data_IF_326111532633
#
_entry.id   IF_326111532633
#
_cell.length_a   1.000
_cell.length_b   1.000
_cell.length_c   1.000
_cell.angle_alpha   90.00
_cell.angle_beta   90.00
_cell.angle_gamma   90.00
#
_symmetry.space_group_name_H-M   'P 1'
#
loop_
_entity.id
_entity.type
_entity.pdbx_description
1 polymer ?
#
# COMPACT_ATOMS: atom_id res chain seq x y z
N UNK A 1 -9.13 23.73 8.63
CA UNK A 1 -10.33 23.28 7.71
C UNK A 1 -11.58 22.03 8.39
N UNK A 2 -12.51 21.99 8.10
CA UNK A 2 -13.29 21.01 8.18
C UNK A 2 -12.97 19.74 8.31
N UNK A 3 -13.23 18.70 8.72
CA UNK A 3 -12.97 17.34 8.83
C UNK A 3 -13.51 16.80 7.85
N UNK A 4 -14.92 17.14 7.16
CA UNK A 4 -15.82 17.07 6.29
C UNK A 4 -15.67 18.03 5.07
N UNK A 5 -15.25 17.29 4.10
CA UNK A 5 -15.40 18.18 2.78
C UNK A 5 -16.40 17.80 1.85
N UNK A 6 -17.81 18.87 1.68
CA UNK A 6 -18.33 18.57 0.50
C UNK A 6 -17.80 18.26 -1.16
N UNK A 7 -18.50 17.10 -1.83
CA UNK A 7 -17.65 17.05 -3.06
C UNK A 7 -17.94 18.17 -4.28
N UNK A 8 -16.66 18.98 -4.76
CA UNK A 8 -16.58 19.76 -6.23
C UNK A 8 -17.50 19.71 -7.03
N UNK A 9 -18.03 18.37 -7.49
CA UNK A 9 -17.92 17.99 -8.49
C UNK A 9 -19.13 16.81 -8.14
N UNK A 10 -20.67 16.63 -8.84
CA UNK A 10 -21.54 15.38 -8.74
C UNK A 10 -20.79 13.97 -9.08
N UNK A 11 -20.89 13.23 -8.37
CA UNK A 11 -20.18 12.07 -8.81
C UNK A 11 -19.00 11.12 -7.94
N UNK A 12 -18.61 10.63 -7.57
CA UNK A 12 -17.84 9.56 -6.78
C UNK A 12 -15.88 10.42 -7.29
N UNK A 13 -15.03 10.76 -6.30
CA UNK A 13 -13.42 11.10 -6.55
C UNK A 13 -13.13 10.18 -8.02
N UNK A 14 -11.82 11.13 -8.54
CA UNK A 14 -11.34 10.15 -9.31
C UNK A 14 -10.49 9.05 -8.67
N UNK A 15 -10.52 7.69 -9.07
CA UNK A 15 -10.19 6.42 -8.78
C UNK A 15 -9.67 5.92 -9.57
N UNK A 16 -8.66 4.73 -9.49
CA UNK A 16 -8.37 3.52 -10.01
C UNK A 16 -8.71 2.37 -9.45
N UNK A 17 -8.94 1.22 -10.23
CA UNK A 17 -9.10 -0.11 -9.26
C UNK A 17 -7.42 -0.46 -9.23
N UNK A 18 -7.49 -1.78 -8.24
CA UNK A 18 -6.18 -2.34 -7.81
C UNK A 18 -5.70 -2.85 -9.00
N UNK A 19 -6.36 -3.39 -10.02
CA UNK A 19 -5.90 -4.38 -11.05
C UNK A 19 -5.64 -3.28 -12.21
N UNK A 20 -6.13 -2.12 -12.27
CA UNK A 20 -5.61 -0.68 -12.99
C UNK A 20 -4.23 -0.21 -12.71
N UNK A 21 -4.37 0.28 -11.29
CA UNK A 21 -3.08 0.30 -10.57
C UNK A 21 -1.90 -0.63 -10.74
N UNK A 22 -2.44 -1.77 -11.19
CA UNK A 22 -0.99 -3.05 -10.56
C UNK A 22 -0.46 -2.84 -12.59
N UNK A 23 -1.38 -2.63 -13.47
CA UNK A 23 -0.96 -2.36 -15.15
C UNK A 23 -0.15 -1.22 -15.35
N UNK A 24 -0.46 -0.05 -14.62
CA UNK A 24 -0.01 0.79 -14.98
C UNK A 24 1.33 1.09 -14.59
N UNK A 25 1.51 0.70 -12.91
CA UNK A 25 2.84 0.48 -12.25
C UNK A 25 3.84 -0.43 -12.95
N UNK A 26 3.20 -1.88 -13.87
CA UNK A 26 3.68 -2.99 -14.42
C UNK A 26 4.44 -2.35 -15.70
N UNK A 27 3.86 -1.50 -16.23
CA UNK A 27 4.71 -1.02 -17.33
C UNK A 27 4.99 0.58 -17.14
N UNK A 28 6.54 0.29 -16.94
CA UNK A 28 7.48 1.66 -16.37
C UNK A 28 6.51 2.80 -16.93
N UNK A 29 5.87 3.79 -15.71
CA UNK A 29 5.00 4.86 -16.21
C UNK A 29 6.19 6.10 -16.41
N UNK A 30 5.70 6.78 -17.08
CA UNK A 30 6.59 8.36 -17.32
C UNK A 30 6.40 9.25 -15.76
N UNK A 31 5.90 8.94 -15.00
CA UNK A 31 5.70 9.73 -13.92
C UNK A 31 4.97 9.23 -12.95
N UNK A 32 5.57 8.81 -11.85
CA UNK A 32 4.36 8.09 -10.60
C UNK A 32 3.27 9.03 -10.46
N UNK A 33 3.66 10.62 -10.18
CA UNK A 33 2.90 11.29 -10.14
C UNK A 33 1.63 11.61 -10.31
N UNK A 34 1.47 10.85 -11.97
CA UNK A 34 -0.26 10.96 -11.84
C UNK A 34 -0.70 9.86 -11.81
N UNK A 35 -0.43 8.57 -11.40
CA UNK A 35 -1.53 7.46 -10.67
C UNK A 35 -2.28 8.57 -9.78
N UNK A 36 -3.76 8.15 -10.33
CA UNK A 36 -4.73 8.46 -9.20
C UNK A 36 -4.64 7.47 -8.42
N UNK A 37 -5.45 7.56 -7.07
CA UNK A 37 -5.22 7.05 -5.97
C UNK A 37 -6.33 5.64 -5.61
N UNK A 38 -5.93 4.45 -5.52
CA UNK A 38 -6.94 3.47 -5.87
C UNK A 38 -7.66 3.00 -5.02
N UNK A 39 -9.04 2.68 -5.18
CA UNK A 39 -10.05 2.63 -4.52
C UNK A 39 -9.91 1.35 -3.85
N UNK A 40 -9.84 1.02 -2.76
CA UNK A 40 -9.57 0.02 -1.74
C UNK A 40 -11.30 -0.85 -1.63
N UNK A 41 -12.43 -0.19 -1.49
CA UNK A 41 -13.43 -0.58 -1.08
C UNK A 41 -14.67 0.23 -1.96
N UNK A 42 -16.15 -0.09 -2.21
CA UNK A 42 -17.06 0.04 -3.06
C UNK A 42 -18.36 -0.62 -1.90
N UNK A 43 -19.17 0.12 -1.44
CA UNK A 43 -20.01 -0.68 -1.15
C UNK A 43 -21.46 0.54 -1.11
N UNK A 44 -22.50 0.23 -1.62
CA UNK A 44 -23.48 0.55 -2.07
C UNK A 44 -25.04 0.44 -0.62
N UNK A 45 -25.96 1.19 -0.90
CA UNK A 45 -26.80 1.01 -0.04
C UNK A 45 -26.36 1.70 1.14
N UNK A 46 -25.55 2.41 1.70
CA UNK A 46 -24.49 2.49 2.63
C UNK A 46 -25.52 3.71 3.46
N UNK A 47 -26.03 3.79 4.80
CA UNK A 47 -26.52 4.99 5.44
C UNK A 47 -25.26 5.76 6.39
N UNK A 48 -25.33 6.94 6.18
CA UNK A 48 -23.69 8.12 7.34
C UNK A 48 -24.66 9.13 8.07
N UNK A 49 -24.56 8.49 9.21
CA UNK A 49 -25.10 9.79 10.14
C UNK A 49 -23.71 10.37 11.05
N UNK A 50 -24.35 11.76 11.20
CA UNK A 50 -23.32 12.17 11.61
C UNK A 50 -23.88 12.66 13.32
N UNK A 51 -23.01 12.69 13.91
CA UNK A 51 -23.40 13.14 15.37
C UNK A 51 -22.02 14.50 16.21
N UNK A 52 -22.42 15.67 16.71
CA UNK A 52 -24.00 16.48 15.65
C UNK A 52 -24.11 16.63 14.76
N UNK A 53 -25.33 16.61 13.61
CA UNK A 53 -25.77 16.61 12.58
C UNK A 53 -24.75 17.30 11.82
N UNK A 54 -24.45 17.54 10.63
CA UNK A 54 -23.78 18.37 9.55
C UNK A 54 -25.02 19.27 8.81
N UNK A 55 -25.27 20.62 8.86
CA UNK A 55 -25.88 21.05 7.71
C UNK A 55 -26.01 21.44 6.17
N UNK A 56 -26.77 20.75 5.31
CA UNK A 56 -26.50 20.72 4.07
C UNK A 56 -25.81 19.16 3.78
N UNK A 57 -25.72 18.07 4.70
CA UNK A 57 -25.03 16.77 4.66
C UNK A 57 -25.70 15.69 4.91
N UNK A 58 -27.41 16.14 6.10
CA UNK A 58 -27.71 15.36 6.88
C UNK A 58 -29.17 14.86 5.76
N UNK A 59 -28.70 13.58 5.33
CA UNK A 59 -29.84 12.67 4.45
C UNK A 59 -29.82 11.63 5.04
N UNK A 60 -30.98 11.02 6.01
CA UNK A 60 -31.11 9.90 5.76
C UNK A 60 -30.94 8.93 4.92
N UNK A 61 -31.23 9.37 3.46
CA UNK A 61 -31.07 8.56 2.19
C UNK A 61 -29.38 7.96 2.09
N UNK A 62 -29.96 6.44 1.99
CA UNK A 62 -28.60 5.64 1.41
C UNK A 62 -28.09 5.82 0.37
N UNK A 63 -27.02 5.88 0.47
CA UNK A 63 -26.25 6.21 -0.59
C UNK A 63 -24.69 5.23 -1.18
N UNK A 64 -24.00 5.45 -1.39
CA UNK A 64 -22.49 4.65 -2.17
C UNK A 64 -21.12 5.01 -1.56
N UNK A 65 -20.62 4.47 -0.20
CA UNK A 65 -19.29 4.53 0.12
C UNK A 65 -18.11 3.98 -0.92
N UNK A 66 -17.19 4.94 -0.84
CA UNK A 66 -15.96 4.95 -1.82
C UNK A 66 -14.62 5.11 -0.72
N UNK A 67 -14.27 4.02 -0.10
CA UNK A 67 -12.99 3.78 0.24
C UNK A 67 -11.53 3.62 -0.09
N UNK A 68 -11.14 5.01 -0.78
CA UNK A 68 -9.74 5.28 -2.04
C UNK A 68 -9.06 5.99 -1.35
N UNK A 69 -7.53 5.28 -1.37
CA UNK A 69 -6.29 5.82 -0.45
C UNK A 69 -6.03 7.37 -0.11
N UNK A 70 -6.55 8.22 -1.15
CA UNK A 70 -6.49 9.15 -0.70
C UNK A 70 -7.29 10.06 0.48
N UNK A 71 -8.78 9.26 0.57
CA UNK A 71 -9.99 9.61 1.48
C UNK A 71 -10.82 9.15 1.06
N UNK A 72 -11.73 8.86 2.27
CA UNK A 72 -13.40 8.05 1.99
C UNK A 72 -14.04 8.80 1.56
N UNK A 73 -14.72 8.88 0.42
CA UNK A 73 -15.62 9.43 0.12
C UNK A 73 -16.83 8.87 0.14
N UNK A 74 -17.97 9.69 0.30
CA UNK A 74 -19.57 8.99 0.09
C UNK A 74 -20.37 10.21 -0.92
N UNK A 75 -21.43 9.38 -1.37
CA UNK A 75 -21.99 9.85 -2.85
C UNK A 75 -23.80 9.47 -2.57
N UNK A 76 -25.03 10.45 -2.63
CA UNK A 76 -26.06 10.29 -2.29
C UNK A 76 -26.23 10.25 -3.75
N UNK A 77 -27.74 9.45 -4.37
CA UNK A 77 -28.20 9.00 -5.73
C UNK A 77 -28.22 10.01 -6.26
N UNK A 78 -28.91 11.69 -5.35
CA UNK A 78 -28.45 13.11 -5.98
C UNK A 78 -27.30 13.37 -7.06
N UNK A 79 -26.52 12.59 -6.41
CA UNK A 79 -24.88 13.09 -7.03
C UNK A 79 -24.42 14.23 -6.13
N UNK A 80 -24.57 14.68 -4.97
CA UNK A 80 -24.21 15.29 -3.64
C UNK A 80 -23.71 14.17 -2.98
N UNK A 81 -22.10 14.68 -2.20
CA UNK A 81 -21.78 13.63 -1.53
C UNK A 81 -20.74 14.57 -0.65
N UNK A 82 -19.85 14.18 -0.05
CA UNK A 82 -18.90 14.48 0.74
C UNK A 82 -17.21 13.52 1.06
N UNK A 83 -16.08 14.21 1.13
CA UNK A 83 -15.41 13.28 1.37
C UNK A 83 -14.52 13.67 2.42
N UNK A 84 -13.53 12.63 3.32
CA UNK A 84 -13.00 12.80 4.86
C UNK A 84 -11.56 12.58 4.25
N UNK A 85 -10.51 12.94 4.61
CA UNK A 85 -9.44 12.73 4.68
C UNK A 85 -8.78 11.47 5.55
N UNK A 86 -7.90 10.54 5.17
CA UNK A 86 -7.29 9.64 6.43
C UNK A 86 -6.88 10.39 7.68
N UNK A 87 -5.93 11.39 8.13
CA UNK A 87 -5.56 12.20 8.87
C UNK A 87 -6.55 12.51 9.71
N UNK A 88 -7.82 12.98 9.15
CA UNK A 88 -8.96 13.81 9.97
C UNK A 88 -9.92 12.23 10.78
N UNK A 89 -9.53 11.16 10.26
CA UNK A 89 -10.38 10.09 11.19
C UNK A 89 -9.34 9.55 12.51
N UNK A 90 -9.69 10.09 13.56
CA UNK A 90 -9.07 9.55 14.99
C UNK A 90 -9.09 8.84 14.98
N UNK A 91 -9.95 8.07 15.19
CA UNK A 91 -10.48 6.15 15.11
C UNK A 91 -11.35 5.94 14.46
N UNK A 92 -11.30 4.80 14.21
CA UNK A 92 -12.36 3.69 13.83
C UNK A 92 -12.99 2.33 14.19
N UNK A 93 -13.76 1.83 14.32
CA UNK A 93 -14.08 0.75 15.33
C UNK A 93 -15.79 0.16 14.86
N UNK A 94 -15.75 -1.00 14.54
CA UNK A 94 -16.89 -2.05 14.18
C UNK A 94 -17.25 -1.76 15.66
N UNK A 95 -18.85 -1.27 15.44
CA UNK A 95 -20.09 -1.31 16.37
C UNK A 95 -20.68 -2.22 16.06
N UNK A 96 -22.03 -2.74 17.06
CA UNK A 96 -22.96 -3.61 16.89
C UNK A 96 -23.86 -2.92 17.75
N UNK A 97 -24.35 -1.95 17.09
CA UNK A 97 -25.42 -1.47 18.20
C UNK A 97 -26.60 -2.10 18.08
N UNK A 98 -27.84 -1.23 18.57
CA UNK A 98 -29.44 -1.38 18.06
C UNK A 98 -29.72 -1.36 16.74
N UNK A 99 -29.17 -0.38 16.24
CA UNK A 99 -29.48 -0.03 14.79
C UNK A 99 -29.09 -0.98 13.88
N UNK A 100 -27.96 -2.34 14.47
CA UNK A 100 -27.51 -3.28 13.52
C UNK A 100 -25.62 -3.35 13.71
N UNK A 101 -24.94 -3.74 13.01
CA UNK A 101 -23.52 -3.69 12.59
C UNK A 101 -23.47 -2.59 11.82
N UNK A 102 -22.07 -1.52 12.37
CA UNK A 102 -21.80 -0.22 11.69
C UNK A 102 -20.27 -0.06 11.74
N UNK A 103 -20.01 0.49 10.82
CA UNK A 103 -18.86 1.28 11.31
C UNK A 103 -18.64 2.38 11.93
N UNK A 104 -18.09 2.79 13.47
CA UNK A 104 -17.84 4.14 13.95
C UNK A 104 -16.53 4.17 13.72
N UNK A 105 -16.93 5.79 13.36
CA UNK A 105 -15.82 6.77 13.40
C UNK A 105 -15.60 8.10 13.99
N UNK A 106 -14.00 8.28 14.41
CA UNK A 106 -14.23 9.82 15.40
C UNK A 106 -13.67 10.70 14.24
N UNK A 107 -14.21 11.71 14.20
CA UNK A 107 -13.36 13.18 13.32
C UNK A 107 -12.84 13.83 14.09
N UNK A 108 -11.63 14.74 13.84
CA UNK A 108 -10.89 15.73 14.41
C UNK A 108 -11.50 17.05 13.46
N UNK A 109 -12.47 17.74 13.95
CA UNK A 109 -12.80 19.26 13.35
C UNK A 109 -11.78 19.86 13.91
N UNK A 110 -11.03 20.17 14.65
CA UNK A 110 -9.75 20.86 14.55
C UNK A 110 -9.60 21.64 14.01
N UNK A 111 -9.64 23.02 14.00
CA UNK A 111 -9.10 24.20 12.51
C UNK A 111 -7.87 24.05 12.31
N UNK A 112 -6.64 24.06 13.02
CA UNK A 112 -5.52 23.95 13.32
C UNK A 112 -4.85 22.82 12.23
N UNK A 113 -5.74 21.31 12.35
CA UNK A 113 -5.39 20.30 11.97
C UNK A 113 -4.93 18.84 13.43
N UNK A 114 -4.89 17.83 12.77
CA UNK A 114 -5.29 16.80 13.63
C UNK A 114 -3.71 16.91 14.31
N UNK A 115 -3.96 16.64 15.76
CA UNK A 115 -2.55 16.56 16.66
C UNK A 115 -2.22 17.68 16.70
N UNK A 116 -2.59 19.05 16.70
CA UNK A 116 -2.48 20.37 17.25
C UNK A 116 -2.51 20.57 18.72
N UNK A 117 -1.53 21.33 19.00
CA UNK A 117 -1.53 21.11 20.11
C UNK A 117 -2.35 22.85 20.96
N UNK A 118 -3.84 21.83 21.23
CA UNK A 118 -4.75 23.08 21.36
C UNK A 118 -4.12 23.92 22.57
N UNK A 119 -4.02 25.18 22.75
CA UNK A 119 -4.30 26.14 23.56
C UNK A 119 -4.81 25.78 25.24
N UNK A 120 -4.36 25.72 25.98
CA UNK A 120 -5.16 25.58 27.77
C UNK A 120 -6.31 24.45 27.83
N UNK A 121 -6.28 23.65 28.79
CA UNK A 121 -6.73 22.41 29.47
C UNK A 121 -7.91 22.19 29.07
N UNK A 122 -8.64 22.91 28.55
CA UNK A 122 -10.28 23.14 28.99
C UNK A 122 -11.31 23.29 27.41
N UNK A 123 -10.54 23.19 26.29
CA UNK A 123 -11.04 23.23 25.20
C UNK A 123 -11.95 21.71 24.68
N UNK A 124 -13.29 21.44 24.87
CA UNK A 124 -13.65 20.59 24.33
C UNK A 124 -12.89 20.33 22.62
N UNK A 125 -12.18 19.51 22.31
CA UNK A 125 -11.55 18.92 21.00
C UNK A 125 -13.16 19.32 20.34
N UNK A 126 -13.18 19.89 19.40
CA UNK A 126 -14.74 19.63 18.65
C UNK A 126 -14.53 18.32 17.69
N UNK A 127 -14.71 17.16 18.02
CA UNK A 127 -14.77 16.08 17.90
C UNK A 127 -15.96 15.82 17.17
N UNK A 128 -16.52 14.78 16.11
CA UNK A 128 -17.31 14.48 15.69
C UNK A 128 -17.47 12.69 15.50
N UNK A 129 -18.54 12.65 15.50
CA UNK A 129 -18.55 10.71 15.18
C UNK A 129 -19.40 10.56 14.00
N UNK A 130 -19.11 9.72 13.07
CA UNK A 130 -19.53 8.93 12.39
C UNK A 130 -19.80 7.95 12.05
N UNK A 131 -21.11 7.49 11.56
CA UNK A 131 -21.68 6.02 11.54
C UNK A 131 -21.92 6.03 10.20
N UNK A 132 -21.24 4.30 9.85
CA UNK A 132 -21.11 4.10 8.43
C UNK A 132 -22.24 3.19 9.15
N UNK A 133 -23.28 2.67 8.34
CA UNK A 133 -24.27 1.65 8.24
C UNK A 133 -24.68 0.83 6.68
N UNK A 134 -23.74 -0.20 6.46
CA UNK A 134 -24.31 -0.67 5.73
C UNK A 134 -25.83 -1.65 5.60
N UNK A 135 -26.34 -1.66 4.76
CA UNK A 135 -27.80 -2.43 4.61
C UNK A 135 -27.46 -3.88 4.59
N UNK A 136 -26.10 -4.06 4.36
CA UNK A 136 -25.68 -5.45 4.39
C UNK A 136 -24.65 -5.72 5.38
N UNK A 137 -25.00 -6.61 6.60
CA UNK A 137 -23.88 -6.67 7.97
C UNK A 137 -22.72 -7.29 7.64
N UNK A 138 -22.76 -7.87 6.57
CA UNK A 138 -21.89 -8.63 6.18
C UNK A 138 -20.30 -7.74 5.81
N UNK A 139 -20.71 -6.61 5.26
CA UNK A 139 -20.24 -5.18 4.71
C UNK A 139 -19.61 -4.80 5.60
N UNK A 140 -19.72 -4.66 6.62
CA UNK A 140 -18.93 -4.21 8.09
C UNK A 140 -17.60 -4.45 7.93
N UNK A 141 -17.26 -5.67 7.97
CA UNK A 141 -15.85 -5.94 8.48
C UNK A 141 -14.84 -5.63 7.08
N UNK A 142 -15.48 -6.01 5.96
CA UNK A 142 -14.54 -5.38 4.87
C UNK A 142 -14.05 -3.84 4.52
N UNK A 143 -15.60 -2.74 5.03
CA UNK A 143 -15.02 -1.90 5.31
C UNK A 143 -14.04 -1.17 5.85
N UNK A 144 -14.22 -2.10 7.56
CA UNK A 144 -13.37 -1.79 8.47
C UNK A 144 -12.02 -1.95 7.80
N UNK A 145 -12.03 -3.12 7.35
CA UNK A 145 -10.87 -3.51 6.67
C UNK A 145 -9.73 -2.49 5.87
N UNK A 146 -10.77 -2.47 4.81
CA UNK A 146 -10.31 -0.70 4.06
C UNK A 146 -10.55 0.27 4.06
N UNK A 147 -10.61 0.42 5.07
CA UNK A 147 -10.40 1.59 6.26
C UNK A 147 -8.86 1.94 6.78
N UNK A 148 -8.61 0.62 7.28
CA UNK A 148 -7.56 0.03 8.46
C UNK A 148 -6.37 0.37 7.52
N UNK A 149 -6.64 -0.11 5.98
CA UNK A 149 -5.43 -0.57 5.54
C UNK A 149 -4.83 0.67 4.86
N UNK A 150 -5.98 2.07 4.67
CA UNK A 150 -6.10 3.21 4.25
C UNK A 150 -5.19 4.28 5.00
N UNK A 151 -6.04 4.00 6.60
CA UNK A 151 -5.09 4.79 7.40
C UNK A 151 -3.45 4.32 7.58
N UNK A 152 -3.57 3.42 7.56
CA UNK A 152 -1.87 2.95 7.77
C UNK A 152 -0.79 3.81 6.58
N UNK A 153 -1.56 4.45 5.73
CA UNK A 153 -0.27 5.03 4.46
C UNK A 153 -0.64 6.53 5.08
N UNK A 154 -1.22 6.92 5.97
CA UNK A 154 -1.57 8.63 6.22
C UNK A 154 -0.73 8.17 7.73
N UNK A 155 0.19 8.24 8.31
CA UNK A 155 1.01 8.60 9.31
C UNK A 155 0.90 9.93 9.73
N UNK A 156 0.28 10.37 11.01
CA UNK A 156 0.15 11.60 11.51
C UNK A 156 1.41 12.42 11.13
N UNK A 157 1.31 13.30 10.69
CA UNK A 157 2.91 13.92 10.65
C UNK A 157 3.43 14.29 12.01
N UNK A 158 2.39 14.37 13.02
CA UNK A 158 2.92 14.80 14.61
C UNK A 158 3.58 13.88 15.40
N UNK A 159 3.11 12.36 15.16
CA UNK A 159 3.60 11.36 15.49
C UNK A 159 4.85 11.16 15.58
N UNK A 160 5.60 11.91 14.77
CA UNK A 160 7.71 11.67 14.12
C UNK A 160 8.33 12.45 14.87
N UNK A 161 7.50 12.80 16.23
CA UNK A 161 8.54 13.80 16.97
C UNK A 161 8.85 13.55 18.57
N UNK A 162 7.92 12.19 18.87
CA UNK A 162 8.26 12.01 20.61
C UNK A 162 8.78 10.49 20.62
N UNK A 163 9.99 10.33 19.64
CA UNK A 163 10.71 8.79 19.91
C UNK A 163 12.15 9.47 19.16
N UNK A 164 12.94 9.82 20.28
CA UNK A 164 14.07 10.21 20.46
C UNK A 164 14.38 10.14 21.75
N UNK A 165 13.64 9.60 22.77
CA UNK A 165 13.95 9.52 24.50
C UNK A 165 14.51 8.19 24.77
N UNK A 166 15.61 7.77 23.06
CA UNK A 166 16.20 6.61 23.99
C UNK A 166 17.70 7.54 23.93
N UNK A 167 17.94 8.00 24.82
CA UNK A 167 19.20 8.85 24.78
C UNK A 167 19.58 7.36 25.60
N UNK A 168 19.94 6.85 24.98
CA UNK A 168 21.29 5.96 25.69
C UNK A 168 22.37 7.09 26.32
N UNK A 169 22.80 7.39 27.50
CA UNK A 169 23.33 8.36 28.10
C UNK A 169 24.70 7.53 28.17
N UNK A 170 25.67 7.72 27.39
CA UNK A 170 26.60 7.48 26.68
C UNK A 170 27.90 7.15 28.12
N UNK A 171 28.00 5.47 28.27
CA UNK A 171 29.21 5.22 28.54
C UNK A 171 29.31 3.79 27.80
N UNK A 172 29.17 3.59 26.79
CA UNK A 172 29.57 2.33 25.75
C UNK A 172 29.45 3.17 24.26
N UNK A 173 30.41 3.60 23.56
CA UNK A 173 30.37 3.84 22.22
C UNK A 173 30.44 2.74 21.20
N UNK A 174 29.33 2.77 20.50
CA UNK A 174 28.87 1.83 18.88
C UNK A 174 29.83 2.44 18.24
N UNK A 175 31.16 1.75 17.95
CA UNK A 175 32.50 2.52 17.18
C UNK A 175 31.67 1.41 15.66
N UNK A 176 31.13 2.60 14.49
CA UNK A 176 30.97 2.23 13.84
C UNK A 176 31.82 1.68 12.80
N UNK A 177 32.08 0.32 12.59
CA UNK A 177 33.28 -0.27 11.73
C UNK A 177 33.05 0.26 10.18
N UNK A 178 34.14 1.01 10.09
CA UNK A 178 34.13 1.96 8.74
C UNK A 178 34.64 1.13 7.45
N UNK A 179 35.21 0.21 7.93
CA UNK A 179 36.39 -0.92 7.18
C UNK A 179 37.73 0.00 6.58
N UNK A 180 38.15 0.77 6.88
CA UNK A 180 39.15 1.14 6.77
C UNK A 180 40.86 1.27 7.49
N UNK A 181 40.20 0.86 8.94
CA UNK A 181 41.57 0.58 10.07
C UNK A 181 41.47 -0.92 10.01
N UNK A 182 42.99 -0.98 9.85
CA UNK A 182 43.26 -2.76 10.03
C UNK A 182 43.44 -3.12 11.33
N UNK A 183 42.12 -3.42 12.14
CA UNK A 183 41.66 -4.37 12.83
C UNK A 183 41.43 -5.78 12.69
N UNK A 184 42.70 -6.34 12.29
CA UNK A 184 42.70 -7.10 11.57
C UNK A 184 42.12 -8.19 12.97
N UNK A 185 41.24 -8.95 12.32
CA UNK A 185 40.43 -10.07 13.59
C UNK A 185 40.30 -10.08 14.73
N UNK A 186 39.72 -10.49 16.00
CA UNK A 186 40.28 -10.83 17.04
C UNK A 186 40.85 -12.48 16.81
N UNK A 187 42.14 -12.35 17.81
CA UNK A 187 42.15 -13.86 17.55
C UNK A 187 41.88 -15.11 17.67
N UNK A 188 40.43 -15.25 18.25
CA UNK A 188 39.27 -16.27 18.30
C UNK A 188 38.76 -16.13 16.43
N UNK A 189 38.48 -14.71 15.99
CA UNK A 189 38.48 -14.61 14.83
C UNK A 189 39.11 -14.84 13.62
N UNK A 190 40.40 -14.97 13.79
CA UNK A 190 41.15 -15.25 12.90
C UNK A 190 41.23 -16.58 12.53
N UNK A 191 41.06 -17.62 14.38
CA UNK A 191 41.34 -19.08 14.38
C UNK A 191 39.62 -19.42 13.49
N UNK A 192 38.41 -18.83 13.35
CA UNK A 192 37.27 -18.97 13.00
C UNK A 192 37.52 -19.36 11.18
N UNK A 193 38.01 -18.00 10.96
CA UNK A 193 38.22 -17.89 9.53
C UNK A 193 38.76 -18.78 8.79
N UNK A 194 40.16 -18.89 9.53
CA UNK A 194 41.35 -19.66 9.28
C UNK A 194 40.66 -21.19 8.87
N UNK A 195 39.50 -21.92 9.93
CA UNK A 195 38.82 -23.14 9.80
C UNK A 195 37.96 -22.77 8.85
N UNK A 196 37.19 -22.08 8.20
CA UNK A 196 36.18 -21.64 7.59
C UNK A 196 36.79 -21.72 6.07
N UNK A 197 37.83 -21.35 5.87
CA UNK A 197 39.16 -21.07 4.71
C UNK A 197 39.12 -22.68 4.48
N UNK A 198 39.50 -23.47 5.17
CA UNK A 198 40.03 -24.86 5.13
C UNK A 198 38.88 -25.64 4.71
N UNK A 199 37.73 -25.18 5.04
CA UNK A 199 36.34 -25.86 4.97
C UNK A 199 36.06 -26.08 3.34
N UNK A 200 36.61 -24.72 2.44
CA UNK A 200 36.39 -24.60 1.20
C UNK A 200 37.16 -24.87 -0.11
N UNK A 201 36.61 -25.75 -0.25
CA UNK A 201 38.01 -26.30 -1.75
C UNK A 201 37.14 -25.89 -2.67
N UNK A 202 37.55 -25.03 -3.12
CA UNK A 202 37.88 -24.86 -4.46
C UNK A 202 38.54 -25.65 -5.22
N UNK A 203 38.32 -26.70 -6.31
CA UNK A 203 39.05 -26.92 -7.17
C UNK A 203 39.18 -25.85 -8.52
N UNK A 204 40.60 -26.07 -8.46
CA UNK A 204 41.41 -25.38 -9.84
C UNK A 204 41.50 -25.36 -10.45
N UNK A 205 40.44 -24.55 -11.32
CA UNK A 205 40.08 -24.71 -12.81
C UNK A 205 41.23 -23.58 -13.35
N UNK A 206 41.67 -25.27 -13.71
CA UNK A 206 43.17 -24.46 -15.00
C UNK A 206 41.88 -24.09 -16.22
N UNK A 207 42.21 -22.43 -16.46
CA UNK A 207 42.32 -22.46 -17.62
C UNK A 207 42.74 -22.63 -19.26
N UNK A 208 42.13 -23.44 -20.12
CA UNK A 208 42.59 -23.99 -21.33
C UNK A 208 41.26 -24.16 -22.10
N UNK A 209 41.47 -23.48 -23.49
CA UNK A 209 40.48 -22.77 -24.03
C UNK A 209 39.22 -23.73 -24.95
N UNK A 210 38.10 -23.41 -25.03
CA UNK A 210 37.19 -24.75 -25.63
C UNK A 210 37.82 -25.01 -26.86
N UNK A 211 37.68 -26.35 -26.93
CA UNK A 211 38.12 -27.27 -28.64
C UNK A 211 35.95 -27.50 -28.70
N UNK A 212 35.53 -27.16 -30.03
CA UNK A 212 34.62 -27.12 -30.91
C UNK A 212 34.34 -28.02 -31.47
N UNK A 213 34.17 -29.37 -30.27
CA UNK A 213 33.76 -31.13 -31.02
C UNK A 213 32.70 -32.05 -29.82
N UNK A 214 31.50 -31.65 -29.47
CA UNK A 214 30.94 -32.17 -28.96
C UNK A 214 28.88 -31.92 -29.08
N UNK A 215 28.56 -31.62 -30.06
CA UNK A 215 27.40 -30.80 -30.34
C UNK A 215 27.08 -31.64 -31.83
N UNK A 216 26.33 -33.16 -32.00
CA UNK A 216 25.38 -33.20 -32.26
C UNK A 216 25.25 -35.05 -32.93
N UNK A 217 25.87 -36.17 -32.15
CA UNK A 217 25.22 -37.54 -33.08
C UNK A 217 24.45 -38.17 -31.66
N UNK A 218 23.08 -37.91 -31.90
CA UNK A 218 21.60 -38.97 -31.81
C UNK A 218 20.81 -38.46 -32.50
N UNK A 219 20.42 -38.66 -33.71
CA UNK A 219 19.43 -39.14 -34.47
C UNK A 219 19.24 -40.39 -35.01
N UNK A 220 18.07 -40.94 -34.65
CA UNK A 220 17.70 -42.36 -34.67
C UNK A 220 17.32 -42.68 -36.11
N UNK A 221 17.51 -44.33 -36.81
CA UNK A 221 17.45 -44.69 -38.28
C UNK A 221 15.87 -44.88 -38.62
N UNK A 222 15.76 -45.16 -39.98
CA UNK A 222 14.58 -45.68 -40.84
C UNK A 222 13.86 -44.46 -41.55
N UNK A 223 13.31 -44.58 -42.80
CA UNK A 223 13.41 -45.74 -44.02
C UNK A 223 13.10 -45.20 -45.11
N UNK A 224 14.04 -45.10 -45.96
CA UNK A 224 13.73 -45.79 -47.59
C UNK A 224 12.93 -44.89 -48.72
N UNK A 225 13.97 -44.89 -49.64
CA UNK A 225 13.50 -44.87 -50.85
C UNK A 225 12.96 -43.54 -52.23
N UNK A 226 14.01 -43.63 -53.00
CA UNK A 226 13.42 -42.94 -54.30
C UNK A 226 13.04 -41.85 -55.15
N UNK A 227 13.62 -41.18 -55.82
CA UNK A 227 12.98 -40.08 -56.59
C UNK A 227 13.63 -38.90 -56.97
N UNK A 228 14.36 -39.21 -58.17
CA UNK A 228 14.75 -38.52 -59.32
C UNK A 228 14.16 -37.50 -59.29
N UNK A 229 15.02 -35.95 -59.42
CA UNK A 229 14.85 -34.94 -60.29
C UNK A 229 14.13 -35.22 -61.96
N UNK A 230 13.78 -33.82 -62.42
CA UNK A 230 14.12 -32.48 -62.79
C UNK A 230 13.05 -31.55 -62.98
N UNK A 231 12.84 -30.03 -63.63
CA UNK A 231 12.76 -29.28 -63.16
C UNK A 231 11.43 -28.36 -63.25
N UNK A 232 11.70 -26.86 -63.44
CA UNK A 232 10.74 -25.86 -63.53
C UNK A 232 10.51 -25.43 -64.28
N UNK A 233 8.93 -24.83 -64.88
CA UNK A 233 9.48 -23.36 -65.52
C UNK A 233 8.20 -21.93 -64.88
N UNK A 234 8.95 -21.24 -65.59
CA UNK A 234 8.02 -19.62 -64.83
C UNK A 234 6.73 -19.24 -65.35
N UNK A 235 5.85 -18.32 -63.92
CA UNK A 235 4.80 -17.53 -64.88
C UNK A 235 4.82 -16.62 -64.32
N UNK A 236 5.44 -15.34 -65.33
CA UNK A 236 4.11 -14.73 -65.92
C UNK A 236 3.81 -13.44 -65.11
#
# INVERSE_FOLDING_TARGET
MPAVTPLPQPGPPKFITVEEHKQLTASTPSSFGDIPPVLQHKEENVQVIFDPPIPDLGSDEKGTLYVIESALAFVWPSGAGFTVEYPRITLHAVSRGETGPSVYCQLDESANGPGAPGGDEEQDSEMREMKIIPSNAESVEPIFEALSQCAALHPDPNDGDDDDGWVDDGEGGFETFDGTNEEELSEVGRAALAHLESIIFFPEEEEDEPSKEALEDAEETKDENDGTKPPVPAAK
#
